data_IF_581847296723
#
_entry.id   IF_581847296723
#
_cell.length_a   1.000
_cell.length_b   1.000
_cell.length_c   1.000
_cell.angle_alpha   90.00
_cell.angle_beta   90.00
_cell.angle_gamma   90.00
#
_symmetry.space_group_name_H-M   'P 1'
#
loop_
_entity.id
_entity.type
_entity.pdbx_description
1 polymer ?
#
# COMPACT_ATOMS: atom_id res chain seq x y z
N UNK A 1 -12.65 11.24 7.00
CA UNK A 1 -12.61 12.23 5.65
C UNK A 1 -12.13 11.17 4.87
N UNK A 2 -12.91 11.01 3.65
CA UNK A 2 -12.70 10.79 2.30
C UNK A 2 -11.94 11.45 1.11
N UNK A 3 -10.74 11.56 1.45
CA UNK A 3 -9.66 12.28 0.32
C UNK A 3 -10.56 12.04 -0.89
N UNK A 4 -10.44 13.01 -1.81
CA UNK A 4 -10.82 12.63 -3.25
C UNK A 4 -10.14 13.57 -3.67
N UNK A 5 -9.95 13.20 -5.33
CA UNK A 5 -9.31 14.33 -6.49
C UNK A 5 -10.04 14.53 -7.49
N UNK A 6 -10.49 15.57 -8.04
CA UNK A 6 -11.07 15.19 -9.67
C UNK A 6 -10.04 15.82 -10.82
N UNK A 7 -10.21 14.66 -11.63
CA UNK A 7 -9.60 14.77 -12.71
C UNK A 7 -10.11 15.76 -13.69
N UNK A 8 -9.39 16.25 -14.78
CA UNK A 8 -9.09 16.99 -16.01
C UNK A 8 -10.79 16.75 -16.52
N UNK A 9 -11.52 15.74 -16.43
CA UNK A 9 -12.72 15.29 -16.55
C UNK A 9 -14.09 15.35 -16.01
N UNK A 10 -13.51 15.80 -14.85
CA UNK A 10 -14.30 16.39 -13.95
C UNK A 10 -14.89 15.14 -12.99
N UNK A 11 -14.23 13.82 -12.85
CA UNK A 11 -14.64 12.40 -12.33
C UNK A 11 -13.74 12.62 -11.17
N UNK A 12 -14.88 12.69 -10.06
CA UNK A 12 -14.02 12.07 -8.54
C UNK A 12 -13.90 10.86 -8.53
N UNK A 13 -12.45 11.00 -7.80
CA UNK A 13 -12.18 9.36 -7.61
C UNK A 13 -11.39 9.43 -6.16
N UNK A 14 -12.66 8.30 -5.69
CA UNK A 14 -12.51 8.04 -4.18
C UNK A 14 -11.33 6.87 -3.72
N UNK A 15 -9.78 7.84 -3.21
CA UNK A 15 -9.17 6.98 -2.85
C UNK A 15 -8.39 6.21 -3.82
N UNK A 16 -7.48 6.63 -4.73
CA UNK A 16 -6.61 5.54 -5.35
C UNK A 16 -5.67 5.06 -5.13
N UNK A 17 -5.78 3.79 -4.39
CA UNK A 17 -4.74 2.70 -4.28
C UNK A 17 -3.71 3.41 -5.96
N UNK A 18 -2.44 3.38 -5.54
CA UNK A 18 -1.58 3.17 -6.44
C UNK A 18 -0.65 2.16 -5.94
N UNK A 19 -0.60 1.00 -6.39
CA UNK A 19 0.91 0.25 -6.07
C UNK A 19 2.23 1.07 -6.66
N UNK A 20 3.07 1.25 -5.71
CA UNK A 20 4.06 1.85 -5.40
C UNK A 20 5.39 0.70 -6.36
N UNK A 21 5.18 -0.39 -6.43
CA UNK A 21 5.95 -1.23 -7.66
C UNK A 21 5.73 -0.99 -9.19
N UNK A 22 4.62 -1.45 -9.42
CA UNK A 22 4.08 -1.37 -10.46
C UNK A 22 3.05 -0.66 -11.25
N UNK A 23 2.60 0.90 -10.30
CA UNK A 23 1.46 1.59 -10.40
C UNK A 23 0.35 1.22 -10.76
N UNK A 24 -0.08 0.07 -10.64
CA UNK A 24 -1.30 -0.53 -10.70
C UNK A 24 -2.37 0.34 -9.75
N UNK A 25 -3.73 0.42 -9.93
CA UNK A 25 -4.68 0.77 -9.66
C UNK A 25 -5.72 0.24 -8.79
N UNK A 26 -5.80 -1.38 -8.32
CA UNK A 26 -7.16 -2.22 -8.26
C UNK A 26 -6.20 -2.49 -7.23
N UNK A 27 -7.08 -2.17 -6.35
CA UNK A 27 -7.49 -2.23 -4.97
C UNK A 27 -8.46 -3.63 -4.72
N UNK A 28 -9.22 -4.61 -5.72
CA UNK A 28 -9.69 -5.30 -5.19
C UNK A 28 -9.44 -6.13 -4.25
N UNK A 29 -8.18 -6.59 -4.18
CA UNK A 29 -7.59 -7.64 -3.06
C UNK A 29 -7.37 -7.06 -2.11
N UNK A 30 -7.80 -6.96 -1.37
CA UNK A 30 -7.69 -5.62 0.21
C UNK A 30 -7.61 -6.95 1.27
N UNK A 31 -6.07 -7.06 1.85
CA UNK A 31 -6.51 -7.27 3.43
C UNK A 31 -6.37 -6.57 4.65
N UNK A 32 -6.88 -7.24 5.85
CA UNK A 32 -6.52 -6.04 6.78
C UNK A 32 -5.98 -7.16 7.70
N UNK A 33 -4.47 -7.11 8.44
CA UNK A 33 -3.94 -7.78 9.39
C UNK A 33 -3.16 -6.90 9.92
N UNK A 34 -3.54 -7.03 11.60
CA UNK A 34 -3.04 -6.42 12.63
C UNK A 34 -1.44 -7.03 13.11
N UNK A 35 -0.33 -6.82 12.44
CA UNK A 35 0.86 -6.98 12.66
C UNK A 35 1.59 -7.16 14.13
N UNK A 36 0.99 -6.01 14.39
CA UNK A 36 2.29 -5.88 15.60
C UNK A 36 2.32 -6.49 16.65
N UNK A 37 1.85 -7.43 16.62
CA UNK A 37 2.14 -8.72 17.91
C UNK A 37 2.96 -9.91 17.17
N UNK A 38 3.08 -9.94 16.34
CA UNK A 38 3.74 -11.13 15.80
C UNK A 38 5.22 -10.60 15.13
N UNK A 39 5.65 -9.30 15.40
CA UNK A 39 6.96 -8.73 14.63
C UNK A 39 7.65 -7.80 15.34
N UNK A 40 8.85 -8.09 15.56
CA UNK A 40 9.45 -7.36 16.03
C UNK A 40 9.55 -5.43 15.63
N UNK A 41 9.48 -4.96 16.60
CA UNK A 41 9.62 -3.11 16.58
C UNK A 41 10.32 -2.50 15.37
N UNK A 42 10.95 -3.51 14.95
CA UNK A 42 12.10 -2.90 14.21
C UNK A 42 11.47 -3.21 12.23
N UNK A 43 10.49 -4.37 12.43
CA UNK A 43 10.01 -4.73 11.23
C UNK A 43 9.48 -3.56 10.54
N UNK A 44 9.89 -3.27 9.50
CA UNK A 44 8.79 -2.40 8.90
C UNK A 44 7.42 -2.29 8.81
N UNK A 45 6.89 -3.48 8.98
CA UNK A 45 4.93 -3.90 8.68
C UNK A 45 4.75 -3.63 10.06
N UNK A 46 5.45 -3.43 11.58
CA UNK A 46 5.07 -3.82 12.95
C UNK A 46 3.69 -2.53 12.84
N UNK A 47 4.61 -0.89 11.99
CA UNK A 47 3.50 -0.31 11.95
C UNK A 47 2.34 -0.16 11.34
N UNK A 48 2.05 -1.35 10.00
CA UNK A 48 1.24 -1.05 9.31
C UNK A 48 -0.50 -1.79 9.79
N UNK A 49 -1.27 -1.56 9.16
CA UNK A 49 -2.61 -2.14 9.90
C UNK A 49 -3.36 -2.61 8.96
N UNK A 50 -3.22 -2.32 7.48
CA UNK A 50 -4.09 -3.04 6.18
C UNK A 50 -2.62 -3.16 5.00
N UNK A 51 -2.85 -4.13 4.00
CA UNK A 51 -2.19 -4.42 2.98
C UNK A 51 -2.66 -4.80 1.74
N UNK A 52 -2.92 -4.36 0.81
CA UNK A 52 -3.69 -4.90 -0.66
C UNK A 52 -2.54 -5.90 -1.66
N UNK A 53 -2.97 -6.82 -1.73
CA UNK A 53 -2.61 -7.53 -2.88
C UNK A 53 -2.74 -7.00 -4.24
N UNK A 54 -1.68 -6.63 -4.62
CA UNK A 54 -1.58 -5.95 -6.13
C UNK A 54 -1.93 -7.34 -7.26
N UNK A 55 -2.72 -7.11 -7.65
CA UNK A 55 -3.49 -7.94 -8.53
C UNK A 55 -2.04 -8.02 -9.69
N UNK A 56 -1.17 -7.10 -10.32
CA UNK A 56 -0.61 -7.12 -11.57
C UNK A 56 0.46 -7.71 -11.15
N UNK A 57 1.29 -7.47 -10.20
CA UNK A 57 2.38 -7.43 -9.30
C UNK A 57 2.73 -8.54 -8.87
N UNK A 58 1.78 -9.28 -7.95
CA UNK A 58 1.30 -10.14 -6.91
C UNK A 58 1.91 -9.56 -5.55
N UNK A 59 2.25 -8.58 -5.48
CA UNK A 59 3.11 -7.81 -4.46
C UNK A 59 2.00 -7.61 -3.50
N UNK A 60 2.39 -7.86 -2.14
CA UNK A 60 1.37 -7.28 -0.70
C UNK A 60 1.92 -6.10 -0.44
N UNK A 61 1.22 -4.89 -0.95
CA UNK A 61 1.57 -3.39 -0.55
C UNK A 61 0.99 -3.20 0.39
N UNK A 62 1.41 -2.73 1.62
CA UNK A 62 1.18 -1.41 2.25
C UNK A 62 0.19 -0.59 2.72
N UNK A 63 -1.00 -0.38 3.23
CA UNK A 63 -2.36 0.63 2.73
C UNK A 63 -1.23 1.85 2.72
N UNK A 64 -0.80 2.37 3.35
CA UNK A 64 0.01 3.86 4.02
C UNK A 64 0.79 3.83 2.76
N UNK A 65 1.51 2.67 2.11
CA UNK A 65 2.41 3.07 0.85
C UNK A 65 1.13 3.20 -0.64
N UNK A 66 0.23 1.65 -0.18
CA UNK A 66 -1.11 2.08 -1.66
C UNK A 66 -2.21 3.18 -1.69
N UNK A 67 -2.38 3.96 -0.32
CA UNK A 67 -3.43 4.39 -0.87
C UNK A 67 -2.70 6.37 0.02
N UNK A 68 -1.07 6.04 -0.09
CA UNK A 68 -0.54 7.61 0.14
C UNK A 68 -1.37 8.00 1.75
N UNK A 69 -1.79 7.29 2.45
CA UNK A 69 -1.98 8.62 3.46
C UNK A 69 -0.43 7.98 4.68
N UNK A 70 -0.76 9.24 5.82
CA UNK A 70 0.43 8.88 6.92
C UNK A 70 2.06 9.99 6.22
N UNK A 71 2.55 9.40 6.08
CA UNK A 71 4.19 10.28 6.17
C UNK A 71 4.53 10.13 4.50
N UNK A 72 3.60 9.46 3.53
CA UNK A 72 4.14 8.67 1.93
C UNK A 72 2.66 9.53 1.67
N UNK A 73 2.22 10.77 1.38
CA UNK A 73 1.62 11.61 0.57
C UNK A 73 1.67 11.93 -0.96
N UNK A 74 2.73 10.92 -1.58
CA UNK A 74 2.88 11.44 -2.97
C UNK A 74 3.69 9.79 -3.32
N UNK A 75 3.68 9.99 -4.79
CA UNK A 75 3.97 8.50 -5.53
C UNK A 75 5.32 8.27 -5.25
N UNK A 76 6.24 9.44 -5.50
CA UNK A 76 7.89 9.15 -5.31
C UNK A 76 7.91 9.03 -3.93
N UNK A 77 7.67 9.48 -2.55
CA UNK A 77 7.80 8.85 -1.37
C UNK A 77 7.61 7.49 -1.10
N UNK A 78 6.04 7.46 -1.78
CA UNK A 78 5.51 6.04 -1.64
C UNK A 78 6.56 5.12 -2.21
N UNK A 79 6.93 5.15 -3.53
CA UNK A 79 8.06 4.38 -4.19
C UNK A 79 9.27 4.22 -3.52
N UNK A 80 9.74 5.23 -3.30
CA UNK A 80 10.95 5.39 -2.41
C UNK A 80 11.17 4.36 -1.09
N UNK A 81 9.84 4.45 -0.27
CA UNK A 81 9.88 3.63 1.09
C UNK A 81 9.63 2.38 1.00
N UNK A 82 8.73 1.88 -0.42
CA UNK A 82 9.13 0.66 -0.52
C UNK A 82 9.76 0.32 -0.86
N UNK A 83 10.79 0.38 -1.95
CA UNK A 83 12.25 0.12 -2.23
C UNK A 83 12.92 -0.16 -1.36
N UNK A 84 13.15 1.16 -0.51
CA UNK A 84 14.34 0.82 0.78
C UNK A 84 13.96 0.10 1.73
N UNK A 85 12.52 -0.53 2.33
CA UNK A 85 12.02 -1.25 3.60
C UNK A 85 11.49 -2.21 3.33
N UNK A 86 10.41 -2.26 1.88
CA UNK A 86 9.21 -3.35 1.97
C UNK A 86 9.97 -4.05 0.68
N UNK A 87 10.68 -4.07 -0.42
CA UNK A 87 10.61 -4.72 -1.78
C UNK A 87 11.27 -6.24 -1.21
N UNK A 88 12.00 -6.31 -0.50
CA UNK A 88 13.08 -7.46 -0.22
C UNK A 88 11.99 -8.11 0.90
N UNK A 89 11.04 -7.47 1.47
CA UNK A 89 10.80 -8.31 2.62
C UNK A 89 9.41 -9.86 1.92
N UNK A 90 9.99 -10.82 2.26
CA UNK A 90 9.46 -11.66 1.63
C UNK A 90 7.84 -11.48 2.61
N UNK A 91 6.73 -11.23 2.39
CA UNK A 91 5.42 -11.44 2.28
C UNK A 91 4.48 -11.75 1.41
N UNK A 92 5.34 -12.29 0.56
CA UNK A 92 4.41 -13.38 -0.60
C UNK A 92 3.71 -14.04 -0.75
N UNK A 93 2.23 -13.80 -0.33
CA UNK A 93 1.17 -15.02 0.06
C UNK A 93 1.18 -15.00 1.30
N UNK A 94 0.16 -14.42 2.40
CA UNK A 94 -0.80 -14.96 2.94
C UNK A 94 -2.16 -15.00 2.65
N UNK A 95 -2.66 -16.28 1.08
CA UNK A 95 -3.47 -16.30 0.80
C UNK A 95 -3.01 -18.35 0.76
N UNK A 96 -3.61 -18.63 2.35
CA UNK A 96 -3.66 -19.87 2.10
C UNK A 96 -5.19 -20.34 1.83
#
# INVERSE_FOLDING_TARGET
>A
MTDYFKDENDIIHFQLFICPECGCKNDKIKGYEFFAKDLEPSDPWSGEFEFVNCPECIRSIPGSLGYRYGKTKTYDKAKKKWNDKFKNLFREFLVK
#
